data_IF_854707968797
#
_entry.id   IF_854707968797
#
_cell.length_a   1.000
_cell.length_b   1.000
_cell.length_c   1.000
_cell.angle_alpha   90.00
_cell.angle_beta   90.00
_cell.angle_gamma   90.00
#
_symmetry.space_group_name_H-M   'P 1'
#
loop_
_entity.id
_entity.type
_entity.pdbx_description
1 polymer ?
#
# COMPACT_ATOMS: atom_id res chain seq x y z
N UNK A 1 -32.30 17.63 17.75
CA UNK A 1 -31.42 17.81 16.52
C UNK A 1 -31.69 16.79 15.57
N UNK A 2 -31.93 17.05 14.13
CA UNK A 2 -31.96 15.93 13.24
C UNK A 2 -30.78 15.93 12.21
N UNK A 3 -30.13 14.93 13.12
CA UNK A 3 -28.82 14.48 12.08
C UNK A 3 -28.28 12.89 12.63
N UNK A 4 -29.23 12.40 12.63
CA UNK A 4 -29.48 10.63 12.66
C UNK A 4 -29.78 10.42 10.69
N UNK A 5 -28.88 11.05 9.94
CA UNK A 5 -29.39 10.19 8.52
C UNK A 5 -28.75 11.16 7.51
N UNK A 6 -28.49 12.04 7.61
CA UNK A 6 -28.02 12.96 6.52
C UNK A 6 -26.73 13.18 6.19
N UNK A 7 -25.36 12.68 6.81
CA UNK A 7 -24.01 12.45 6.94
C UNK A 7 -23.28 11.55 7.07
N UNK A 8 -22.41 11.16 6.14
CA UNK A 8 -21.87 9.94 6.51
C UNK A 8 -20.38 10.02 6.74
N UNK A 9 -19.78 9.23 7.44
CA UNK A 9 -18.31 9.78 7.66
C UNK A 9 -17.16 9.69 6.44
N UNK A 10 -16.63 10.69 6.19
CA UNK A 10 -15.69 10.57 5.29
C UNK A 10 -14.25 9.57 5.50
N UNK A 11 -15.11 8.47 4.06
CA UNK A 11 -14.52 7.30 3.57
C UNK A 11 -12.76 7.83 3.34
N UNK A 12 -12.65 8.88 2.97
CA UNK A 12 -10.77 9.10 3.12
C UNK A 12 -10.43 9.32 4.24
N UNK A 13 -10.59 9.89 5.65
CA UNK A 13 -10.01 10.40 6.73
C UNK A 13 -10.84 9.48 8.29
N UNK A 14 -11.75 8.48 8.05
CA UNK A 14 -12.36 7.80 9.05
C UNK A 14 -12.85 9.34 10.27
N UNK A 15 -14.04 10.82 9.37
CA UNK A 15 -13.18 11.39 10.38
C UNK A 15 -12.80 12.14 11.27
N UNK A 16 -11.77 11.74 10.73
CA UNK A 16 -10.10 13.04 11.22
C UNK A 16 -10.21 14.30 10.92
N UNK A 17 -10.78 14.50 9.70
CA UNK A 17 -10.46 15.75 8.75
C UNK A 17 -8.90 16.03 8.48
N UNK A 18 -8.00 14.78 8.82
CA UNK A 18 -7.06 14.85 7.90
C UNK A 18 -6.52 13.01 7.63
N UNK A 19 -5.48 13.29 6.59
CA UNK A 19 -5.05 12.16 5.45
C UNK A 19 -3.69 11.95 5.67
N UNK A 20 -3.20 10.63 6.31
CA UNK A 20 -1.83 10.85 6.05
C UNK A 20 -0.69 11.35 5.10
N UNK A 21 0.11 11.93 4.90
CA UNK A 21 0.42 12.26 3.53
C UNK A 21 1.31 11.05 2.81
N UNK A 22 1.69 11.25 1.15
CA UNK A 22 1.70 10.03 0.55
C UNK A 22 3.13 9.61 0.85
N UNK A 23 3.78 9.97 1.27
CA UNK A 23 5.10 9.78 1.91
C UNK A 23 4.58 8.79 3.16
N UNK A 24 4.10 9.26 4.18
CA UNK A 24 3.45 8.56 5.04
C UNK A 24 2.97 7.00 4.75
N UNK A 25 2.11 7.03 3.49
CA UNK A 25 1.30 5.92 3.30
C UNK A 25 2.84 5.15 2.46
N UNK A 26 3.74 5.47 2.04
CA UNK A 26 4.51 4.76 1.12
C UNK A 26 5.21 3.93 1.78
N UNK A 27 5.62 4.97 3.34
CA UNK A 27 6.72 4.15 4.53
C UNK A 27 5.63 3.12 5.21
N UNK A 28 4.62 3.50 5.34
CA UNK A 28 4.03 2.35 6.27
C UNK A 28 3.66 1.15 5.17
N UNK A 29 3.60 1.02 3.71
CA UNK A 29 3.90 0.24 2.92
C UNK A 29 4.74 -0.51 2.55
N UNK A 30 5.70 -0.05 2.83
CA UNK A 30 7.11 -0.84 2.38
C UNK A 30 7.19 -2.00 4.05
N UNK A 31 7.04 -1.32 5.08
CA UNK A 31 7.25 -1.71 6.14
C UNK A 31 6.43 -3.11 6.36
N UNK A 32 4.79 -2.92 5.71
CA UNK A 32 4.19 -3.86 5.60
C UNK A 32 4.51 -4.90 4.67
N UNK A 33 5.34 -4.86 3.61
CA UNK A 33 5.41 -5.30 2.38
C UNK A 33 7.00 -6.22 2.88
N UNK A 34 7.55 -5.66 3.93
CA UNK A 34 9.16 -6.37 4.28
C UNK A 34 8.50 -7.58 5.25
N UNK A 35 7.35 -6.56 6.19
CA UNK A 35 6.92 -8.21 6.78
C UNK A 35 6.11 -9.12 6.17
N UNK A 36 5.43 -9.04 5.38
CA UNK A 36 4.92 -10.03 4.77
C UNK A 36 6.21 -10.86 4.14
N UNK A 37 7.26 -10.45 3.48
CA UNK A 37 7.85 -10.87 2.96
C UNK A 37 9.61 -11.61 3.50
N UNK A 38 9.34 -11.21 5.13
CA UNK A 38 10.04 -12.47 5.47
C UNK A 38 9.40 -13.79 6.20
N UNK A 39 8.46 -14.15 5.76
CA UNK A 39 7.91 -15.63 6.01
C UNK A 39 7.95 -16.12 4.57
N UNK A 40 8.36 -15.27 3.60
CA UNK A 40 7.91 -15.39 1.64
C UNK A 40 8.97 -16.59 1.23
N UNK A 41 8.68 -17.26 0.53
CA UNK A 41 9.70 -18.69 0.11
C UNK A 41 10.16 -17.95 -0.87
N UNK A 42 11.39 -18.58 -2.00
CA UNK A 42 12.22 -18.02 -3.04
C UNK A 42 11.15 -18.15 -3.87
N UNK A 43 11.53 -17.01 -4.84
CA UNK A 43 11.16 -16.90 -6.27
C UNK A 43 9.26 -16.55 -6.02
N UNK A 44 9.10 -16.37 -4.96
CA UNK A 44 7.32 -16.12 -4.71
C UNK A 44 7.05 -14.83 -4.96
N UNK A 45 5.95 -14.69 -5.98
CA UNK A 45 5.58 -13.74 -6.28
C UNK A 45 4.21 -12.41 -5.63
N UNK A 46 4.97 -11.28 -5.29
CA UNK A 46 3.22 -10.32 -4.15
C UNK A 46 3.07 -9.61 -5.34
N UNK A 47 2.17 -9.32 -5.52
CA UNK A 47 0.93 -8.21 -6.10
C UNK A 47 0.33 -7.27 -5.06
N UNK A 48 0.94 -6.28 -5.13
CA UNK A 48 0.86 -4.91 -4.37
C UNK A 48 0.24 -4.09 -5.02
N UNK A 49 -1.34 -3.47 -4.36
CA UNK A 49 -2.23 -2.77 -4.92
C UNK A 49 -2.08 -1.48 -4.22
N UNK A 50 -2.22 -0.23 -4.42
CA UNK A 50 -2.08 0.98 -3.72
C UNK A 50 -2.72 1.75 -4.71
N UNK A 51 -3.05 3.42 -4.03
CA UNK A 51 -3.67 4.43 -4.75
C UNK A 51 -2.36 4.94 -5.77
N UNK A 52 -2.92 5.34 -6.64
CA UNK A 52 -2.12 5.83 -7.84
C UNK A 52 -1.15 6.95 -7.68
N UNK A 53 -1.37 7.90 -6.35
CA UNK A 53 -0.23 8.70 -5.78
C UNK A 53 0.41 7.91 -4.77
N UNK A 54 0.43 7.18 -4.29
CA UNK A 54 1.56 6.11 -3.61
C UNK A 54 1.84 5.42 -4.17
N UNK A 55 1.40 4.50 -4.78
CA UNK A 55 1.87 3.69 -6.34
C UNK A 55 3.35 4.36 -7.19
N UNK A 56 3.12 5.77 -7.36
CA UNK A 56 4.03 6.58 -7.99
C UNK A 56 5.05 7.21 -7.24
N UNK A 57 4.77 7.40 -6.11
CA UNK A 57 5.73 7.72 -5.28
C UNK A 57 6.87 6.35 -4.84
N UNK A 58 6.16 5.29 -4.82
CA UNK A 58 6.78 4.33 -4.08
C UNK A 58 7.37 3.36 -5.48
N UNK A 59 7.04 3.38 -6.46
CA UNK A 59 8.06 3.38 -7.73
C UNK A 59 8.80 4.37 -8.37
N UNK A 60 8.62 5.54 -7.97
CA UNK A 60 9.87 6.33 -8.83
C UNK A 60 10.74 7.42 -7.22
N UNK A 61 10.49 7.02 -5.97
CA UNK A 61 11.34 7.77 -4.93
C UNK A 61 11.58 6.27 -4.12
N UNK A 62 10.89 5.34 -4.20
CA UNK A 62 11.53 4.21 -3.35
C UNK A 62 12.05 3.25 -4.14
N UNK A 63 12.10 3.41 -5.32
CA UNK A 63 12.24 2.52 -5.82
C UNK A 63 14.11 1.40 -6.03
N UNK A 64 14.94 1.96 -5.34
CA UNK A 64 16.17 1.43 -4.76
C UNK A 64 15.64 0.62 -3.59
N UNK A 65 14.32 1.14 -2.81
CA UNK A 65 14.20 0.15 -1.55
C UNK A 65 13.75 -1.16 -2.19
N UNK A 66 12.65 -1.03 -2.97
CA UNK A 66 12.44 -1.76 -3.32
C UNK A 66 13.14 -3.16 -4.01
N UNK A 67 13.64 -2.85 -4.74
CA UNK A 67 15.40 -3.62 -5.26
C UNK A 67 16.05 -4.44 -4.30
N UNK A 68 16.16 -3.81 -3.40
CA UNK A 68 17.02 -3.96 -2.36
C UNK A 68 15.89 -4.93 -1.74
N UNK A 69 14.81 -4.60 -1.12
CA UNK A 69 13.87 -6.06 -0.73
C UNK A 69 14.06 -7.35 -1.76
N UNK A 70 13.65 -6.85 -2.87
CA UNK A 70 13.60 -8.25 -4.06
C UNK A 70 15.00 -9.06 -3.68
N UNK A 71 15.94 -7.92 -4.02
CA UNK A 71 17.35 -9.28 -3.46
C UNK A 71 17.35 -9.76 -2.45
N UNK A 72 17.20 -9.30 -1.70
CA UNK A 72 17.49 -9.50 -0.24
C UNK A 72 16.86 -10.30 -0.30
N UNK A 73 15.56 -10.50 -0.33
CA UNK A 73 14.72 -11.94 0.02
C UNK A 73 14.48 -13.06 -1.15
N UNK A 74 15.10 -12.62 -2.05
CA UNK A 74 15.00 -13.36 -3.59
C UNK A 74 13.19 -13.70 -3.81
N UNK A 75 12.61 -12.62 -3.78
CA UNK A 75 10.68 -12.61 -3.92
C UNK A 75 10.62 -11.26 -5.36
N UNK A 76 9.55 -11.39 -5.72
CA UNK A 76 9.38 -10.59 -7.32
C UNK A 76 7.90 -10.27 -6.76
N UNK A 77 7.85 -8.53 -6.55
CA UNK A 77 7.36 -7.77 -6.21
C UNK A 77 6.37 -6.63 -7.41
N UNK A 78 5.32 -6.96 -7.76
CA UNK A 78 4.45 -6.08 -8.73
C UNK A 78 3.79 -5.03 -7.57
N UNK A 79 3.77 -3.93 -7.92
CA UNK A 79 3.17 -2.55 -7.54
C UNK A 79 1.98 -2.28 -8.82
N UNK A 80 0.42 -2.61 -8.32
CA UNK A 80 -0.51 -2.00 -9.34
C UNK A 80 -1.36 -0.84 -8.52
N UNK A 81 -1.74 -0.33 -9.79
CA UNK A 81 -2.77 0.75 -8.97
C UNK A 81 -3.95 -0.03 -9.09
N UNK A 82 -4.40 0.72 -8.20
CA UNK A 82 -5.81 0.17 -7.41
C UNK A 82 -6.82 1.21 -7.50
N UNK A 83 -7.62 2.45 -8.10
CA UNK A 83 -8.44 3.32 -7.98
C UNK A 83 -9.36 3.31 -6.95
N UNK A 84 -9.75 2.09 -6.15
CA UNK A 84 -10.98 1.76 -5.54
C UNK A 84 -10.06 2.11 -4.41
N UNK A 85 -8.82 1.86 -4.03
CA UNK A 85 -8.31 1.62 -2.75
C UNK A 85 -8.06 3.29 -2.29
N UNK A 86 -8.73 3.94 -1.13
CA UNK A 86 -8.21 5.36 -0.23
C UNK A 86 -7.12 5.61 0.47
N UNK A 87 -7.17 7.07 0.46
CA UNK A 87 -5.78 6.83 1.75
C UNK A 87 -5.72 6.18 2.70
N UNK A 88 -4.54 5.64 2.90
CA UNK A 88 -3.77 4.62 4.02
C UNK A 88 -4.63 3.31 3.65
N UNK A 89 -5.26 3.00 2.27
CA UNK A 89 -5.16 1.72 2.45
C UNK A 89 -4.17 1.09 1.18
N UNK A 90 -4.01 -0.38 1.33
CA UNK A 90 -3.22 -0.67 0.51
C UNK A 90 -3.12 -2.64 0.74
N UNK A 91 -3.28 -3.14 -0.42
CA UNK A 91 -3.35 -4.48 -0.22
C UNK A 91 -2.17 -5.38 -0.72
N UNK A 92 -1.57 -6.37 -0.30
CA UNK A 92 -0.64 -7.62 -0.64
C UNK A 92 -1.27 -8.87 -0.89
N UNK A 93 -1.23 -9.05 -1.91
CA UNK A 93 -1.44 -10.68 -1.89
C UNK A 93 -0.20 -11.84 -2.43
N UNK A 94 -0.36 -12.47 -2.33
CA UNK A 94 0.62 -13.62 -3.01
C UNK A 94 0.20 -13.61 -4.58
N UNK A 95 1.03 -13.63 -5.47
CA UNK A 95 0.72 -14.28 -6.80
C UNK A 95 0.73 -16.00 -6.42
N UNK A 96 -0.89 -16.16 -6.94
CA UNK A 96 -1.21 -17.34 -7.04
C UNK A 96 -1.16 -17.96 -7.99
N UNK A 97 -0.47 -18.83 -8.39
CA UNK A 97 -0.44 -19.59 -9.74
C UNK A 97 -1.57 -20.03 -10.05
#
# INVERSE_FOLDING_TARGET
SITYGAYETCIHCNGRGMTPSVETQGLAFLRQLNLRTLKAEKDQKFICYLPAVVACYVLNTKREELMELEQKRQVFISIEIDPKLVSGQSNIAPATS
#
